data_IF_432495400995
#
_entry.id   IF_432495400995
#
_cell.length_a   1.000
_cell.length_b   1.000
_cell.length_c   1.000
_cell.angle_alpha   90.00
_cell.angle_beta   90.00
_cell.angle_gamma   90.00
#
_symmetry.space_group_name_H-M   'P 1'
#
loop_
_entity.id
_entity.type
_entity.pdbx_description
1 polymer ?
#
# COMPACT_ATOMS: atom_id res chain seq x y z
N UNK A 1 -33.04 35.96 30.95
CA UNK A 1 -31.78 35.21 30.35
C UNK A 1 -31.55 33.71 30.18
N UNK A 2 -32.53 33.37 31.04
CA UNK A 2 -32.25 31.52 30.80
C UNK A 2 -32.58 31.21 29.49
N UNK A 3 -33.56 31.50 28.47
CA UNK A 3 -33.88 31.39 27.36
C UNK A 3 -32.50 31.47 25.84
N UNK A 4 -31.88 32.58 26.41
CA UNK A 4 -30.36 32.58 25.08
C UNK A 4 -29.33 31.72 25.47
N UNK A 5 -29.29 31.49 26.68
CA UNK A 5 -28.13 30.64 26.71
C UNK A 5 -28.55 28.67 26.72
N UNK A 6 -29.51 28.41 26.88
CA UNK A 6 -30.44 27.14 25.99
C UNK A 6 -30.00 27.19 24.77
N UNK A 7 -30.22 28.07 23.36
CA UNK A 7 -30.11 28.29 22.82
C UNK A 7 -28.29 28.39 22.16
N UNK A 8 -27.93 29.20 22.98
CA UNK A 8 -26.58 28.85 22.58
C UNK A 8 -25.82 27.48 22.84
N UNK A 9 -25.86 26.44 23.58
CA UNK A 9 -25.78 25.16 24.02
C UNK A 9 -26.28 24.48 23.06
N UNK A 10 -27.50 24.29 22.46
CA UNK A 10 -28.02 23.50 21.19
C UNK A 10 -27.08 24.13 20.14
N UNK A 11 -26.67 25.62 19.67
CA UNK A 11 -26.12 25.77 18.84
C UNK A 11 -24.31 24.86 18.82
N UNK A 12 -23.66 25.02 20.22
CA UNK A 12 -23.12 24.39 19.96
C UNK A 12 -22.49 22.82 19.78
N UNK A 13 -23.41 22.53 20.29
CA UNK A 13 -23.71 21.07 20.40
C UNK A 13 -23.79 20.24 18.83
N UNK A 14 -24.83 21.18 18.24
CA UNK A 14 -25.23 20.74 16.91
C UNK A 14 -23.33 20.91 15.88
N UNK A 15 -22.80 22.35 16.37
CA UNK A 15 -22.17 22.79 15.80
C UNK A 15 -20.56 21.34 15.95
N UNK A 16 -20.69 21.23 17.02
CA UNK A 16 -19.61 20.07 17.62
C UNK A 16 -19.64 19.10 16.52
N UNK A 17 -20.99 18.30 16.27
CA UNK A 17 -21.47 17.28 15.68
C UNK A 17 -21.18 17.32 14.06
N UNK A 18 -21.69 18.25 14.05
CA UNK A 18 -21.33 18.64 12.06
C UNK A 18 -19.64 19.04 12.18
N UNK A 19 -18.69 19.43 13.45
CA UNK A 19 -17.20 19.49 12.72
C UNK A 19 -16.76 18.10 12.79
N UNK A 20 -17.05 17.59 13.69
CA UNK A 20 -16.87 15.86 13.81
C UNK A 20 -17.16 15.16 12.73
N UNK A 21 -17.88 15.31 12.28
CA UNK A 21 -18.32 14.29 10.91
C UNK A 21 -17.92 14.88 9.61
N UNK A 22 -17.73 16.33 9.79
CA UNK A 22 -16.87 17.02 9.05
C UNK A 22 -15.59 16.40 9.20
N UNK A 23 -14.62 16.39 10.00
CA UNK A 23 -13.32 16.07 9.96
C UNK A 23 -13.48 14.70 9.64
N UNK A 24 -14.28 13.75 9.83
CA UNK A 24 -14.42 12.00 10.00
C UNK A 24 -14.59 11.95 8.36
N UNK A 25 -15.52 12.76 7.94
CA UNK A 25 -15.38 12.47 6.14
C UNK A 25 -14.12 13.14 5.35
N UNK A 26 -13.64 13.73 6.29
CA UNK A 26 -12.11 14.52 5.42
C UNK A 26 -11.57 13.73 5.71
N UNK A 27 -11.35 12.91 6.87
CA UNK A 27 -10.14 11.57 6.44
C UNK A 27 -10.19 10.84 6.35
N UNK A 28 -11.69 10.42 5.42
CA UNK A 28 -12.51 9.41 4.74
C UNK A 28 -12.12 9.52 3.31
N UNK A 29 -12.09 10.80 3.00
CA UNK A 29 -12.06 11.45 1.69
C UNK A 29 -10.78 11.56 1.54
N UNK A 30 -9.97 12.16 2.47
CA UNK A 30 -8.34 11.95 2.17
C UNK A 30 -7.58 10.34 1.71
N UNK A 31 -8.06 9.31 2.77
CA UNK A 31 -8.10 7.98 2.78
C UNK A 31 -8.34 7.71 1.30
N UNK A 32 -9.63 7.28 1.10
CA UNK A 32 -10.51 7.64 -0.24
C UNK A 32 -9.46 7.78 -1.94
N UNK A 33 -9.23 8.92 -1.52
CA UNK A 33 -8.62 9.90 -2.38
C UNK A 33 -7.06 9.87 -2.85
N UNK A 34 -6.59 9.10 -1.69
CA UNK A 34 -4.95 8.39 -1.40
C UNK A 34 -4.76 6.91 -1.97
N UNK A 35 -6.60 5.58 -1.73
CA UNK A 35 -6.49 4.92 -2.41
C UNK A 35 -6.62 4.50 -4.02
N UNK A 36 -6.97 5.77 -4.15
CA UNK A 36 -7.48 5.92 -6.06
C UNK A 36 -6.38 6.63 -6.75
N UNK A 37 -5.57 7.18 -5.76
CA UNK A 37 -3.28 7.51 -6.44
C UNK A 37 -3.20 6.65 -6.94
N UNK A 38 -3.22 6.53 -8.43
CA UNK A 38 -2.02 5.23 -8.69
C UNK A 38 -0.97 5.39 -8.54
N UNK A 39 -0.48 6.59 -8.97
CA UNK A 39 1.32 6.98 -8.72
C UNK A 39 2.00 7.15 -7.60
N UNK A 40 0.93 7.37 -6.49
CA UNK A 40 1.43 7.21 -4.91
C UNK A 40 1.40 6.00 -4.83
N UNK A 41 0.49 4.65 -5.09
CA UNK A 41 0.73 3.02 -4.61
C UNK A 41 1.42 2.59 -5.49
N UNK A 42 2.20 3.05 -6.79
CA UNK A 42 3.32 2.42 -7.34
C UNK A 42 4.41 3.33 -6.72
N UNK A 43 4.52 4.01 -6.59
CA UNK A 43 5.61 4.88 -5.84
C UNK A 43 5.95 4.02 -4.45
N UNK A 44 4.79 4.06 -3.55
CA UNK A 44 4.98 3.17 -2.23
C UNK A 44 5.50 2.10 -2.60
N UNK A 45 4.84 1.40 -3.84
CA UNK A 45 5.73 -0.26 -4.23
C UNK A 45 6.97 -0.29 -4.64
N UNK A 46 7.38 0.84 -5.49
CA UNK A 46 8.56 0.94 -5.60
C UNK A 46 9.82 1.07 -4.74
N UNK A 47 9.92 2.14 -3.47
CA UNK A 47 10.14 2.48 -2.02
C UNK A 47 10.34 0.95 -1.39
N UNK A 48 9.18 0.17 -1.42
CA UNK A 48 9.52 -1.02 -0.79
C UNK A 48 10.61 -2.22 -1.25
N UNK A 49 9.83 -2.25 -2.73
CA UNK A 49 11.41 -3.01 -3.51
C UNK A 49 12.39 -2.47 -3.53
N UNK A 50 12.82 -0.90 -3.47
CA UNK A 50 14.66 -0.51 -3.18
C UNK A 50 14.81 -0.82 -2.22
N UNK A 51 14.21 -0.63 -0.95
CA UNK A 51 14.60 -1.10 0.32
C UNK A 51 14.86 -2.97 0.29
N UNK A 52 13.99 -3.66 -0.27
CA UNK A 52 14.08 -5.11 0.23
C UNK A 52 15.76 -5.61 -0.20
N UNK A 53 16.21 -6.30 0.47
CA UNK A 53 16.88 -7.26 0.79
C UNK A 53 16.92 -8.28 -0.82
N UNK A 54 15.93 -8.70 -1.05
CA UNK A 54 15.39 -9.30 -2.04
C UNK A 54 14.40 -9.29 -2.91
N UNK A 55 14.60 -9.72 -4.01
CA UNK A 55 12.81 -10.02 -5.05
C UNK A 55 12.74 -11.31 -4.89
N UNK A 56 12.01 -12.15 -4.05
CA UNK A 56 11.99 -13.82 -3.90
C UNK A 56 10.91 -14.03 -4.92
N UNK A 57 9.75 -13.31 -5.75
CA UNK A 57 9.07 -14.05 -7.12
C UNK A 57 8.24 -12.89 -7.83
N UNK A 58 8.83 -13.10 -9.43
CA UNK A 58 7.83 -11.99 -9.69
C UNK A 58 6.96 -12.80 -10.37
N UNK A 59 5.74 -12.19 -10.56
CA UNK A 59 4.54 -12.75 -11.73
C UNK A 59 4.26 -11.67 -12.49
N UNK A 60 3.42 -11.85 -13.67
CA UNK A 60 2.73 -10.77 -14.12
C UNK A 60 1.84 -9.72 -13.47
N UNK A 61 1.02 -10.52 -12.24
CA UNK A 61 0.04 -9.98 -11.48
C UNK A 61 1.04 -9.83 -10.11
N UNK A 62 2.00 -10.34 -9.64
CA UNK A 62 2.25 -10.49 -8.41
C UNK A 62 3.72 -10.26 -8.41
N UNK A 63 4.15 -9.68 -6.64
CA UNK A 63 5.87 -9.57 -6.84
C UNK A 63 5.68 -10.33 -5.06
N UNK A 64 6.54 -10.91 -4.52
CA UNK A 64 6.86 -11.00 -3.39
C UNK A 64 8.34 -10.47 -3.31
N UNK A 65 8.29 -9.50 -1.89
CA UNK A 65 9.92 -9.03 -1.49
C UNK A 65 10.53 -9.75 -0.48
N UNK A 66 11.65 -10.05 -0.01
CA UNK A 66 11.94 -10.26 0.93
C UNK A 66 13.07 -8.68 1.78
N UNK A 67 12.68 -8.62 2.96
CA UNK A 67 13.28 -7.55 3.56
C UNK A 67 13.41 -7.30 5.13
N UNK A 68 14.64 -7.02 5.47
CA UNK A 68 14.96 -6.92 7.19
C UNK A 68 15.22 -5.43 7.67
N UNK A 69 14.12 -5.31 8.56
CA UNK A 69 13.89 -4.09 9.29
C UNK A 69 15.10 -3.65 10.40
N UNK A 70 15.97 -2.72 10.29
CA UNK A 70 17.22 -2.10 10.95
C UNK A 70 16.22 -2.15 12.70
N UNK A 71 17.32 -2.36 13.76
CA UNK A 71 17.19 -2.14 14.57
C UNK A 71 16.43 -3.57 15.23
N UNK A 72 15.78 -4.58 14.91
CA UNK A 72 15.36 -5.72 15.66
C UNK A 72 15.09 -7.14 15.10
N UNK A 73 16.43 -7.46 13.66
CA UNK A 73 16.30 -8.60 12.72
C UNK A 73 15.22 -8.78 12.43
N UNK A 74 14.41 -7.89 12.69
CA UNK A 74 13.10 -8.19 11.99
C UNK A 74 12.69 -8.54 10.53
N UNK A 75 12.31 -9.96 10.24
CA UNK A 75 12.16 -10.33 9.10
C UNK A 75 10.77 -9.96 8.26
N UNK A 76 10.51 -9.99 7.24
CA UNK A 76 9.78 -9.35 6.35
C UNK A 76 9.80 -10.21 5.43
N UNK A 77 8.58 -10.54 5.09
CA UNK A 77 7.75 -10.84 3.54
C UNK A 77 6.80 -10.35 2.71
N UNK A 78 6.72 -9.88 2.21
CA UNK A 78 5.93 -9.00 1.44
C UNK A 78 5.00 -9.20 0.33
N UNK A 79 4.14 -9.59 -0.43
CA UNK A 79 3.46 -9.95 -1.42
C UNK A 79 2.65 -8.60 -2.11
N UNK A 80 2.88 -8.14 -3.18
CA UNK A 80 1.84 -7.35 -3.43
C UNK A 80 1.69 -8.20 -4.44
N UNK A 81 -0.32 -8.48 -4.79
CA UNK A 81 -0.93 -9.11 -5.74
C UNK A 81 -1.99 -7.29 -6.63
N UNK A 82 -1.74 -7.72 -7.55
CA UNK A 82 -2.99 -6.68 -8.57
C UNK A 82 -3.70 -7.60 -8.76
N UNK A 83 -5.31 -7.43 -8.75
CA UNK A 83 -6.21 -8.44 -9.57
C UNK A 83 -7.10 -7.45 -9.56
N UNK A 84 -8.00 -7.45 -10.89
CA UNK A 84 -9.33 -7.06 -10.81
C UNK A 84 -9.01 -5.46 -10.12
N UNK A 85 -8.13 -4.96 -10.54
CA UNK A 85 -8.72 -3.22 -10.46
C UNK A 85 -8.23 -2.96 -9.20
N UNK A 86 -7.30 -3.86 -8.60
CA UNK A 86 -6.64 -3.46 -7.19
C UNK A 86 -5.66 -3.91 -7.29
N UNK A 87 -4.27 -3.35 -6.08
CA UNK A 87 -3.44 -3.71 -5.86
C UNK A 87 -3.64 -3.80 -4.08
N UNK A 88 -3.99 -5.27 -3.96
CA UNK A 88 -3.65 -5.88 -2.63
C UNK A 88 -2.16 -5.83 -2.11
N UNK A 89 -1.61 -5.49 -0.71
CA UNK A 89 -0.38 -5.78 -0.16
C UNK A 89 -0.91 -6.35 0.96
N UNK A 90 0.32 -7.94 1.45
CA UNK A 90 0.62 -8.84 2.56
C UNK A 90 1.39 -8.63 3.02
N UNK A 91 1.56 -8.76 4.19
CA UNK A 91 3.16 -8.23 4.69
C UNK A 91 2.93 -9.09 6.43
N UNK A 92 3.88 -9.95 6.12
CA UNK A 92 4.42 -10.67 7.45
C UNK A 92 5.55 -10.12 8.01
N UNK A 93 5.47 -10.03 9.24
CA UNK A 93 6.58 -9.45 9.61
C UNK A 93 7.23 -10.81 10.80
N UNK A 94 8.13 -11.59 10.85
CA UNK A 94 8.28 -12.46 12.03
C UNK A 94 10.20 -12.26 13.03
N UNK A 95 10.30 -12.16 13.94
CA UNK A 95 10.98 -12.39 14.59
C UNK A 95 12.36 -13.47 14.38
N UNK A 96 13.31 -13.69 14.26
CA UNK A 96 14.08 -14.83 14.43
C UNK A 96 14.32 -15.42 13.05
N UNK A 97 14.60 -16.93 12.53
CA UNK A 97 14.50 -17.59 11.41
C UNK A 97 14.13 -17.07 10.32
N UNK A 98 14.78 -16.64 9.11
CA UNK A 98 13.89 -16.61 7.77
C UNK A 98 12.72 -17.70 7.26
N UNK A 99 11.09 -17.73 7.29
CA UNK A 99 10.48 -18.29 6.80
C UNK A 99 11.32 -19.15 5.78
N UNK A 100 11.50 -20.44 5.59
CA UNK A 100 11.63 -21.23 4.18
C UNK A 100 10.87 -20.92 3.02
N UNK A 101 12.02 -20.98 1.69
CA UNK A 101 11.31 -20.63 -0.05
C UNK A 101 9.77 -20.92 0.12
N UNK A 102 9.54 -22.35 0.47
CA UNK A 102 8.20 -23.15 0.08
C UNK A 102 6.50 -22.17 0.80
N UNK A 103 7.38 -21.05 1.65
CA UNK A 103 5.78 -20.51 2.39
C UNK A 103 5.43 -18.98 1.37
N UNK A 104 5.84 -19.06 0.25
CA UNK A 104 5.60 -17.84 -0.41
C UNK A 104 4.43 -18.12 -1.18
N UNK A 105 3.54 -16.44 -1.03
CA UNK A 105 2.00 -16.53 -1.07
C UNK A 105 1.55 -15.14 -0.65
N UNK A 106 0.53 -15.03 -0.94
CA UNK A 106 -0.60 -13.72 -0.38
C UNK A 106 -0.37 -14.31 1.47
N UNK A 107 -0.07 -13.93 2.26
CA UNK A 107 -0.23 -13.86 3.61
C UNK A 107 0.47 -13.01 4.71
N UNK A 108 0.13 -12.79 5.68
CA UNK A 108 -0.16 -11.79 6.57
C UNK A 108 -1.29 -10.86 6.82
N UNK A 109 -0.60 -9.54 7.30
CA UNK A 109 -1.43 -8.62 7.14
C UNK A 109 -1.95 -8.03 6.00
N UNK A 110 -3.57 -8.10 5.43
CA UNK A 110 -3.54 -7.10 4.09
C UNK A 110 -4.27 -6.22 4.36
N UNK A 111 -3.56 -5.22 3.26
CA UNK A 111 -3.84 -3.79 3.15
C UNK A 111 -3.95 -3.37 1.76
N UNK A 112 -4.96 -2.93 1.59
CA UNK A 112 -5.58 -2.41 -0.23
C UNK A 112 -4.82 -1.36 0.38
N UNK A 113 -3.89 -1.17 -1.30
CA UNK A 113 -2.78 0.02 -1.55
C UNK A 113 -3.45 0.87 -2.54
N UNK A 114 -3.98 0.19 -3.20
CA UNK A 114 -4.98 0.83 -4.73
C UNK A 114 -6.24 0.39 -4.89
N UNK A 115 -7.53 1.02 -5.24
CA UNK A 115 -8.63 0.37 -6.29
C UNK A 115 -8.97 1.74 -7.17
N UNK A 116 -8.85 0.90 -8.37
CA UNK A 116 -9.64 2.05 -9.35
C UNK A 116 -9.56 1.10 -10.56
N UNK A 117 -9.49 1.45 -12.40
CA UNK A 117 -9.92 0.47 -13.39
C UNK A 117 -8.41 0.10 -13.98
N UNK A 118 -8.50 -1.01 -14.20
CA UNK A 118 -7.42 -1.76 -14.84
C UNK A 118 -6.18 -2.01 -13.90
N UNK A 119 -5.23 -2.95 -14.50
CA UNK A 119 -4.22 -3.69 -13.29
C UNK A 119 -2.95 -3.20 -13.28
N UNK A 120 -2.24 -3.08 -12.69
CA UNK A 120 -0.79 -3.47 -12.37
C UNK A 120 0.41 -4.64 -12.78
N UNK A 121 0.85 -4.06 -13.60
CA UNK A 121 1.93 -5.51 -14.12
C UNK A 121 3.61 -5.25 -13.84
N UNK A 122 3.96 -6.18 -13.29
CA UNK A 122 4.93 -6.76 -12.98
C UNK A 122 5.51 -7.59 -14.03
N UNK A 123 7.31 -7.14 -14.28
CA UNK A 123 8.05 -7.84 -14.89
C UNK A 123 9.10 -8.11 -14.51
N UNK A 124 9.99 -8.71 -14.92
CA UNK A 124 11.53 -8.79 -14.12
C UNK A 124 12.33 -8.63 -15.36
N UNK A 125 13.22 -8.09 -15.64
CA UNK A 125 14.39 -8.15 -16.59
C UNK A 125 16.12 -8.06 -15.75
N UNK A 126 16.63 -8.66 -15.63
CA UNK A 126 17.67 -8.95 -14.78
C UNK A 126 17.54 -8.40 -13.81
N UNK A 127 18.23 -7.55 -13.43
CA UNK A 127 18.48 -6.75 -12.03
C UNK A 127 17.14 -5.40 -11.70
N UNK A 128 16.51 -5.53 -12.74
CA UNK A 128 15.44 -4.57 -12.82
C UNK A 128 13.57 -4.80 -12.95
N UNK A 129 13.21 -4.53 -12.07
CA UNK A 129 11.52 -4.81 -12.06
C UNK A 129 11.31 -3.32 -12.86
N UNK A 130 10.28 -3.46 -13.60
CA UNK A 130 9.45 -3.00 -14.47
C UNK A 130 8.18 -3.09 -14.19
N UNK A 131 7.07 -2.03 -13.72
CA UNK A 131 6.23 -1.99 -12.95
C UNK A 131 5.08 -0.94 -13.98
N UNK A 132 4.58 -1.59 -14.58
CA UNK A 132 3.32 -0.94 -15.72
C UNK A 132 1.80 -1.03 -15.54
N UNK A 133 1.40 0.47 -15.47
CA UNK A 133 -0.13 0.74 -15.72
C UNK A 133 -0.80 1.37 -16.69
N UNK A 134 -2.02 1.55 -16.84
CA UNK A 134 -2.72 2.50 -17.74
C UNK A 134 -3.31 3.52 -17.02
N UNK A 135 -2.97 4.73 -17.47
CA UNK A 135 -3.70 5.56 -16.91
C UNK A 135 -4.53 6.51 -18.31
N UNK A 136 -5.48 5.98 -18.51
CA UNK A 136 -6.68 6.41 -19.02
C UNK A 136 -5.94 5.31 -20.33
N UNK A 137 -5.82 6.14 -21.74
CA UNK A 137 -5.18 5.45 -23.03
C UNK A 137 -3.92 5.45 -22.84
N UNK A 138 -3.11 6.14 -21.81
CA UNK A 138 -1.51 6.20 -21.74
C UNK A 138 -0.80 4.91 -21.05
N UNK A 139 -0.22 4.10 -21.49
CA UNK A 139 0.61 3.16 -20.83
C UNK A 139 2.12 3.75 -20.06
N UNK A 140 1.45 3.90 -18.83
CA UNK A 140 2.77 4.03 -17.69
C UNK A 140 3.89 3.21 -17.18
N UNK A 141 5.47 3.47 -17.08
CA UNK A 141 6.01 2.69 -16.64
C UNK A 141 7.31 3.07 -15.34
N UNK A 142 7.34 2.31 -14.61
CA UNK A 142 8.40 2.73 -13.77
C UNK A 142 9.38 1.67 -13.27
N UNK A 143 10.51 1.84 -13.53
CA UNK A 143 11.43 1.36 -13.45
C UNK A 143 12.77 1.19 -12.17
N UNK A 144 12.54 -0.43 -11.53
CA UNK A 144 13.14 0.20 -10.06
C UNK A 144 13.72 -1.15 -10.56
N UNK A 145 15.25 -0.62 -9.53
CA UNK A 145 16.86 -1.78 -9.45
C UNK A 145 16.30 -2.83 -8.02
N UNK A 146 16.12 -3.78 -8.64
CA UNK A 146 16.07 -4.67 -7.38
C UNK A 146 17.47 -4.86 -6.79
N UNK A 147 18.34 -4.20 -5.48
CA UNK A 147 19.20 -4.66 -4.58
C UNK A 147 19.23 -6.01 -4.18
N UNK A 148 19.72 -6.92 -4.56
CA UNK A 148 19.86 -8.25 -3.59
C UNK A 148 21.58 -9.27 -3.89
N UNK A 149 21.96 -9.60 -3.08
CA UNK A 149 22.95 -10.53 -3.62
C UNK A 149 21.67 -11.45 -3.38
N UNK A 150 22.70 -12.35 -4.25
CA UNK A 150 22.17 -14.01 -4.85
C UNK A 150 22.65 -15.19 -4.12
N UNK A 151 21.93 -15.62 -3.51
CA UNK A 151 22.48 -17.30 -3.00
C UNK A 151 21.29 -18.44 -4.11
#
# INVERSE_FOLDING_TARGET
MIAIALSAVLIAATAEILSGSLTSAMHINERIDRLRDRDFAVDSLAEEVLAAEEIRAVSSDAITIYRIREGKEKHGIITYVSKRGRLDRYADYHIGVPRKKESYGPYGVKNRIWEGSGDIRFVRDQNLLRIRWKDGIEERERIVAARGKYE
#
